data_IF_653910134282
#
_entry.id   IF_653910134282
#
_cell.length_a   1.000
_cell.length_b   1.000
_cell.length_c   1.000
_cell.angle_alpha   90.00
_cell.angle_beta   90.00
_cell.angle_gamma   90.00
#
_symmetry.space_group_name_H-M   'P 1'
#
loop_
_entity.id
_entity.type
_entity.pdbx_description
1 polymer ?
#
# COMPACT_ATOMS: atom_id res chain seq x y z
N UNK A 1 -10.01 -13.76 -20.99
CA UNK A 1 -9.95 -12.22 -20.32
C UNK A 1 -8.68 -11.71 -19.84
N UNK A 2 -8.37 -10.83 -20.07
CA UNK A 2 -7.46 -10.40 -19.24
C UNK A 2 -7.70 -9.57 -17.68
N UNK A 3 -7.70 -10.63 -16.84
CA UNK A 3 -7.55 -10.55 -15.48
C UNK A 3 -7.33 -9.04 -14.96
N UNK A 4 -8.30 -7.74 -14.65
CA UNK A 4 -7.63 -6.53 -14.19
C UNK A 4 -7.27 -6.69 -12.60
N UNK A 5 -5.31 -6.17 -13.35
CA UNK A 5 -4.89 -6.18 -11.74
C UNK A 5 -5.65 -5.53 -10.48
N UNK A 6 -5.40 -5.99 -9.48
CA UNK A 6 -6.01 -5.20 -7.94
C UNK A 6 -4.84 -4.73 -7.35
N UNK A 7 -4.59 -3.59 -7.06
CA UNK A 7 -3.76 -3.06 -6.75
C UNK A 7 -4.33 -2.36 -5.02
N UNK A 8 -3.30 -2.93 -4.02
CA UNK A 8 -4.36 -2.93 -2.60
C UNK A 8 -2.80 -1.41 -2.37
N UNK A 9 -3.64 -0.25 -1.68
CA UNK A 9 -3.43 0.86 -0.96
C UNK A 9 -3.15 1.19 0.12
N UNK A 10 -2.48 1.60 1.15
CA UNK A 10 -2.33 1.32 2.33
C UNK A 10 -1.10 3.58 2.86
N UNK A 11 -1.85 3.65 3.55
CA UNK A 11 -0.83 4.53 4.15
C UNK A 11 -1.35 5.31 5.51
N UNK A 12 -0.34 5.59 6.22
CA UNK A 12 -0.27 5.62 7.66
C UNK A 12 0.18 7.19 8.20
N UNK A 13 -0.97 7.24 8.78
CA UNK A 13 -0.40 8.40 9.07
C UNK A 13 -0.34 9.76 8.54
N UNK A 14 -0.80 9.79 7.23
CA UNK A 14 -0.42 10.44 6.54
C UNK A 14 -0.77 12.52 6.78
N UNK A 15 0.52 12.85 6.04
CA UNK A 15 0.22 14.43 6.58
C UNK A 15 -1.00 14.92 5.36
N UNK A 16 -1.89 15.79 6.24
CA UNK A 16 -2.78 16.53 5.22
C UNK A 16 -2.60 16.70 3.76
N UNK A 17 -1.59 17.50 3.69
CA UNK A 17 -1.01 17.80 2.49
C UNK A 17 -0.42 16.60 1.37
N UNK A 18 -0.25 15.56 1.91
CA UNK A 18 -0.45 14.13 0.98
C UNK A 18 -0.82 13.40 0.12
N UNK A 19 -2.07 13.71 0.95
CA UNK A 19 -3.91 12.98 0.55
C UNK A 19 -4.15 13.39 -1.04
N UNK A 20 -4.18 14.79 -1.49
CA UNK A 20 -4.39 14.82 -2.61
C UNK A 20 -3.05 14.18 -3.36
N UNK A 21 -2.08 13.26 -3.08
CA UNK A 21 -1.48 12.89 -3.97
C UNK A 21 -1.75 11.31 -3.92
N UNK A 22 -2.19 11.40 -2.80
CA UNK A 22 -3.20 9.84 -2.75
C UNK A 22 -3.98 9.77 -3.95
N UNK A 23 -5.23 10.39 -3.68
CA UNK A 23 -6.15 10.63 -4.81
C UNK A 23 -5.57 10.64 -5.95
N UNK A 24 -4.59 11.22 -6.43
CA UNK A 24 -3.57 11.28 -7.65
C UNK A 24 -3.31 10.10 -8.13
N UNK A 25 -2.82 9.16 -7.37
CA UNK A 25 -2.03 8.15 -7.59
C UNK A 25 -3.42 6.92 -8.29
N UNK A 26 -4.61 7.06 -6.99
CA UNK A 26 -5.90 6.11 -7.41
C UNK A 26 -6.16 6.46 -8.82
N UNK A 27 -6.01 7.91 -8.78
CA UNK A 27 -6.70 8.13 -10.60
C UNK A 27 -5.51 7.48 -11.31
N UNK A 28 -4.28 7.80 -11.37
CA UNK A 28 -3.54 7.24 -12.90
C UNK A 28 -3.66 5.75 -12.38
N UNK A 29 -3.24 4.85 -11.35
CA UNK A 29 -3.75 3.78 -11.46
C UNK A 29 -5.02 3.16 -12.59
N UNK A 30 -6.51 3.93 -12.05
CA UNK A 30 -7.71 4.00 -13.17
C UNK A 30 -7.10 4.07 -14.45
N UNK A 31 -7.12 5.30 -14.64
CA UNK A 31 -6.32 5.70 -16.31
C UNK A 31 -5.30 4.09 -16.89
N UNK A 32 -4.92 4.18 -16.02
CA UNK A 32 -3.56 2.70 -16.70
C UNK A 32 -4.75 1.45 -16.40
N UNK A 33 -5.87 1.85 -16.16
CA UNK A 33 -6.79 0.26 -16.45
C UNK A 33 -6.32 -0.69 -15.38
N UNK A 34 -5.68 -0.26 -14.24
CA UNK A 34 -5.55 -0.98 -12.74
C UNK A 34 -7.13 -0.77 -12.00
N UNK A 35 -7.12 -1.66 -10.66
CA UNK A 35 -7.82 -1.30 -9.64
C UNK A 35 -7.59 -0.72 -8.37
N UNK A 36 -7.38 0.27 -8.23
CA UNK A 36 -7.48 0.48 -6.74
C UNK A 36 -8.41 -0.07 -5.77
N UNK A 37 -7.73 -0.81 -4.94
CA UNK A 37 -8.61 -1.48 -3.56
C UNK A 37 -7.43 -0.93 -2.19
N UNK A 38 -9.00 0.27 -1.26
CA UNK A 38 -8.25 0.89 -0.87
C UNK A 38 -8.61 0.47 1.15
N UNK A 39 -7.38 0.14 1.95
CA UNK A 39 -7.63 -0.19 2.91
C UNK A 39 -8.52 1.00 4.01
N UNK A 40 -9.11 0.33 4.52
CA UNK A 40 -10.00 1.06 5.57
C UNK A 40 -9.64 2.20 5.76
N UNK A 41 -8.55 2.01 6.71
CA UNK A 41 -7.15 3.21 7.46
C UNK A 41 -7.11 4.58 6.77
N UNK A 42 -6.81 3.99 5.60
CA UNK A 42 -6.67 5.31 4.67
C UNK A 42 -7.81 5.76 4.04
N UNK A 43 -8.81 4.80 3.44
CA UNK A 43 -10.31 5.82 3.48
C UNK A 43 -10.33 6.88 4.11
N UNK A 44 -10.77 6.36 5.55
CA UNK A 44 -10.87 7.37 6.59
C UNK A 44 -9.76 8.52 6.66
N UNK A 45 -8.26 8.78 6.45
CA UNK A 45 -8.01 9.69 6.75
C UNK A 45 -7.58 10.40 5.05
N UNK A 46 -8.26 9.84 3.94
CA UNK A 46 -8.86 10.44 3.12
C UNK A 46 -10.12 11.51 2.92
N UNK A 47 -11.19 10.86 4.01
CA UNK A 47 -12.21 11.34 4.24
C UNK A 47 -12.50 12.34 4.95
N UNK A 48 -11.78 12.28 6.35
CA UNK A 48 -11.47 13.22 7.35
C UNK A 48 -10.31 14.35 6.37
N UNK A 49 -9.78 14.48 5.59
CA UNK A 49 -8.75 15.74 5.03
C UNK A 49 -9.95 16.43 3.92
N UNK A 50 -11.04 15.68 3.18
CA UNK A 50 -12.15 16.56 2.70
C UNK A 50 -12.15 16.24 1.61
N UNK A 51 -11.00 14.99 1.47
CA UNK A 51 -10.73 13.68 -0.31
C UNK A 51 -11.24 12.47 -0.20
N UNK A 52 -12.44 12.29 -0.13
CA UNK A 52 -12.93 10.75 -0.18
C UNK A 52 -12.45 9.98 -1.54
N UNK A 53 -12.34 8.59 -0.96
CA UNK A 53 -12.27 7.65 -2.19
C UNK A 53 -13.46 8.34 -3.14
N UNK A 54 -13.23 7.50 -4.50
CA UNK A 54 -14.05 8.01 -5.52
C UNK A 54 -15.27 6.85 -5.09
N UNK A 55 -16.28 7.35 -5.66
CA UNK A 55 -17.55 6.58 -5.41
C UNK A 55 -17.33 5.14 -6.16
N UNK A 56 -17.69 3.95 -5.99
CA UNK A 56 -17.31 2.63 -6.56
C UNK A 56 -15.90 1.61 -5.86
N UNK A 57 -15.01 2.69 -5.43
CA UNK A 57 -13.86 2.08 -4.87
C UNK A 57 -13.84 0.98 -3.45
N UNK A 58 -13.43 -0.26 -3.88
CA UNK A 58 -13.54 -1.34 -2.98
C UNK A 58 -12.75 -0.86 -1.79
N UNK A 59 -13.39 -0.97 -0.67
CA UNK A 59 -12.46 -0.36 0.81
C UNK A 59 -12.43 -1.53 1.54
N UNK A 60 -11.26 -1.88 1.99
CA UNK A 60 -11.19 -3.80 2.48
C UNK A 60 -10.21 -3.29 3.54
N UNK A 61 -10.66 -3.85 5.30
CA UNK A 61 -10.76 -4.09 6.34
C UNK A 61 -9.52 -4.50 6.44
N UNK A 62 -9.50 -6.01 5.76
CA UNK A 62 -8.40 -7.19 6.13
C UNK A 62 -7.75 -7.18 4.27
N UNK A 63 -6.35 -6.70 3.89
CA UNK A 63 -6.13 -6.50 2.84
C UNK A 63 -5.41 -8.08 2.19
N UNK A 64 -5.25 -8.97 3.24
CA UNK A 64 -4.33 -9.95 3.07
C UNK A 64 -5.74 -11.02 2.09
N UNK A 65 -7.09 -11.28 2.53
CA UNK A 65 -8.01 -11.91 2.22
C UNK A 65 -8.74 -11.07 1.00
N UNK A 66 -8.56 -9.60 0.52
CA UNK A 66 -8.74 -8.64 -0.46
C UNK A 66 -8.83 -9.75 -2.13
N UNK A 67 -7.61 -10.30 -2.19
CA UNK A 67 -7.38 -10.80 -3.44
C UNK A 67 -6.90 -10.04 -4.25
N UNK A 68 -5.79 -9.46 -3.50
CA UNK A 68 -4.93 -8.22 -4.35
C UNK A 68 -3.63 -8.92 -4.92
N UNK A 69 -3.37 -8.42 -5.84
CA UNK A 69 -2.16 -8.87 -6.85
C UNK A 69 -0.76 -8.39 -6.15
N UNK A 70 -1.08 -6.83 -6.21
CA UNK A 70 0.19 -5.93 -5.78
C UNK A 70 0.12 -5.28 -4.57
N UNK A 71 0.28 -4.71 -3.48
CA UNK A 71 0.30 -3.47 -3.04
C UNK A 71 1.06 -2.47 -2.71
N UNK A 72 0.89 -1.15 -3.24
CA UNK A 72 1.08 0.31 -2.81
C UNK A 72 1.17 0.67 -1.65
N UNK A 73 2.40 0.40 -1.16
CA UNK A 73 2.50 1.47 0.38
C UNK A 73 2.78 2.84 0.20
N UNK A 74 2.10 3.83 0.63
CA UNK A 74 1.67 4.96 0.14
C UNK A 74 2.09 6.14 1.15
N UNK A 75 3.57 6.22 1.70
CA UNK A 75 4.44 7.27 2.81
C UNK A 75 6.01 6.95 2.74
N UNK A 76 6.24 6.60 4.12
CA UNK A 76 7.45 6.32 3.95
C UNK A 76 7.79 5.29 4.74
N UNK A 77 8.94 4.69 5.66
CA UNK A 77 9.71 3.35 5.60
C UNK A 77 8.73 2.67 6.81
N UNK A 78 8.01 3.57 7.78
CA UNK A 78 7.35 3.25 8.84
C UNK A 78 5.99 2.57 8.06
N UNK A 79 4.94 2.97 6.86
CA UNK A 79 4.22 2.65 6.08
C UNK A 79 4.50 1.40 5.27
N UNK A 80 5.84 1.41 5.45
CA UNK A 80 5.92 0.26 4.00
C UNK A 80 5.90 -1.09 5.36
N UNK A 81 6.47 -0.79 6.91
CA UNK A 81 6.61 -2.10 7.64
C UNK A 81 4.92 -2.27 8.30
N UNK A 82 3.93 -1.20 8.10
CA UNK A 82 2.79 -1.42 8.53
C UNK A 82 2.22 -1.92 7.92
N UNK A 83 2.55 -1.61 6.02
CA UNK A 83 2.21 -2.21 5.05
C UNK A 83 2.19 -4.32 4.84
N UNK A 84 3.73 -4.32 5.49
CA UNK A 84 4.16 -5.75 5.39
C UNK A 84 3.15 -6.85 6.73
N UNK A 85 3.16 -5.85 7.87
CA UNK A 85 1.98 -6.01 8.80
C UNK A 85 0.72 -6.48 8.27
N UNK A 86 0.40 -5.57 7.73
CA UNK A 86 -1.39 -5.72 7.18
C UNK A 86 -1.34 -7.20 5.98
N UNK A 87 -0.42 -7.31 5.41
CA UNK A 87 -0.29 -8.28 4.33
C UNK A 87 0.38 -9.81 5.04
N UNK A 88 0.69 -9.57 6.25
CA UNK A 88 1.22 -10.45 6.59
C UNK A 88 2.12 -11.60 5.62
N UNK A 89 2.04 -13.39 5.64
CA UNK A 89 2.19 -14.08 5.20
C UNK A 89 1.52 -14.67 3.68
N UNK A 90 0.70 -13.27 3.52
CA UNK A 90 -0.09 -13.64 2.26
C UNK A 90 1.06 -13.65 0.73
N UNK A 91 2.50 -13.59 0.87
CA UNK A 91 3.20 -13.34 -0.01
C UNK A 91 2.57 -12.22 -1.00
N UNK A 92 1.61 -11.44 -1.01
CA UNK A 92 1.63 -10.15 -1.72
C UNK A 92 2.26 -9.00 -1.92
N UNK A 93 2.98 -8.98 -3.17
CA UNK A 93 4.39 -8.14 -3.64
C UNK A 93 3.55 -6.77 -2.80
N UNK A 94 4.53 -5.85 -1.98
CA UNK A 94 4.83 -4.26 -1.48
C UNK A 94 5.81 -3.57 -2.85
N UNK A 95 5.28 -2.77 -3.10
CA UNK A 95 5.74 -1.39 -3.66
C UNK A 95 5.95 -0.19 -2.79
N UNK A 96 7.16 -0.02 -2.31
CA UNK A 96 6.32 1.92 -1.24
C UNK A 96 6.76 3.17 -2.47
N UNK A 97 6.15 3.75 -1.96
CA UNK A 97 5.51 5.10 -2.93
C UNK A 97 6.00 5.92 -1.99
N UNK A 98 7.36 6.64 -1.92
CA UNK A 98 7.60 7.61 -0.75
C UNK A 98 6.82 9.19 -1.33
N UNK A 99 5.92 9.43 0.17
CA UNK A 99 5.06 10.66 -0.09
C UNK A 99 5.82 12.47 0.20
N UNK A 100 6.89 11.68 0.90
CA UNK A 100 7.79 12.74 1.64
C UNK A 100 9.03 12.38 1.40
N UNK A 101 9.87 12.79 2.69
CA UNK A 101 11.54 12.48 2.89
C UNK A 101 11.90 10.99 2.32
N UNK A 102 12.68 10.38 1.07
CA UNK A 102 13.04 9.05 0.90
C UNK A 102 13.69 8.79 2.24
N UNK A 103 13.02 7.94 2.48
CA UNK A 103 13.79 6.11 3.34
C UNK A 103 14.15 5.56 2.95
N UNK A 104 15.05 4.68 3.73
CA UNK A 104 15.67 2.83 3.00
C UNK A 104 15.10 2.02 2.03
N UNK A 105 13.69 1.93 2.50
CA UNK A 105 12.77 0.51 1.96
C UNK A 105 12.22 1.02 0.61
N UNK A 106 11.42 2.56 0.44
CA UNK A 106 10.70 3.11 -0.10
C UNK A 106 11.80 2.91 -1.51
N UNK A 107 11.36 2.21 -2.93
CA UNK A 107 12.26 2.34 -4.15
C UNK A 107 11.77 3.54 -5.03
N UNK A 108 10.85 4.49 -4.62
CA UNK A 108 9.98 5.34 -5.72
C UNK A 108 9.64 6.32 -4.72
N UNK A 109 9.95 7.26 -5.75
CA UNK A 109 9.07 8.91 -5.27
C UNK A 109 7.75 8.94 -5.97
N UNK A 110 6.76 10.36 -5.28
CA UNK A 110 5.48 10.53 -5.72
C UNK A 110 6.00 10.87 -7.61
N UNK A 111 6.75 11.55 -8.10
CA UNK A 111 7.18 12.21 -9.10
C UNK A 111 7.11 10.54 -9.87
N UNK A 112 7.53 9.54 -9.43
CA UNK A 112 8.06 8.09 -10.08
C UNK A 112 6.63 7.39 -10.46
N UNK A 113 5.62 8.10 -9.40
CA UNK A 113 4.43 6.93 -9.51
C UNK A 113 3.86 6.79 -10.49
N UNK A 114 3.94 7.33 -11.64
CA UNK A 114 3.20 6.89 -13.43
C UNK A 114 4.03 5.98 -13.88
N UNK A 115 5.36 6.01 -13.76
CA UNK A 115 6.31 5.05 -14.30
C UNK A 115 6.55 3.39 -13.57
N UNK A 116 6.36 3.59 -12.38
CA UNK A 116 5.74 2.57 -11.61
C UNK A 116 5.02 1.66 -11.58
N UNK A 117 3.45 2.77 -12.06
CA UNK A 117 2.05 1.94 -12.64
C UNK A 117 2.18 1.46 -13.64
N UNK A 118 3.19 2.18 -14.93
CA UNK A 118 3.20 1.33 -15.89
C UNK A 118 3.76 0.05 -15.87
N UNK A 119 4.94 0.13 -15.38
CA UNK A 119 5.77 -0.88 -14.89
C UNK A 119 5.20 -2.18 -14.65
N UNK A 120 4.35 -2.08 -13.39
CA UNK A 120 3.89 -2.83 -13.06
C UNK A 120 2.08 -3.40 -13.69
N UNK A 121 1.68 -2.55 -14.45
CA UNK A 121 0.55 -3.14 -15.63
C UNK A 121 1.52 -3.76 -16.83
N UNK A 122 2.34 -3.52 -17.12
CA UNK A 122 3.22 -4.49 -17.90
C UNK A 122 4.14 -5.43 -17.31
N UNK A 123 4.63 -5.56 -15.86
CA UNK A 123 4.91 -6.89 -15.62
C UNK A 123 6.65 -6.37 -16.13
N UNK A 124 6.75 -5.04 -15.95
CA UNK A 124 8.78 -4.67 -15.70
C UNK A 124 8.85 -4.43 -14.58
N UNK A 125 8.82 -5.33 -13.63
CA UNK A 125 9.42 -5.33 -12.42
C UNK A 125 9.86 -6.69 -11.79
N UNK A 126 10.89 -6.52 -10.92
CA UNK A 126 11.20 -7.58 -10.20
C UNK A 126 10.77 -7.68 -8.67
N UNK A 127 10.93 -9.26 -7.88
CA UNK A 127 11.21 -8.84 -6.51
C UNK A 127 11.51 -9.65 -5.78
N UNK A 128 11.90 -8.98 -4.86
CA UNK A 128 13.08 -9.30 -3.44
C UNK A 128 12.79 -9.47 -2.77
N UNK A 129 12.83 -10.87 -2.99
CA UNK A 129 12.24 -11.43 -1.28
C UNK A 129 13.18 -11.31 -0.41
N UNK A 130 11.75 -11.08 1.18
CA UNK A 130 12.75 -10.71 2.26
C UNK A 130 12.29 -11.19 3.50
N UNK A 131 13.05 -11.87 4.70
CA UNK A 131 12.56 -12.75 5.43
C UNK A 131 12.23 -12.12 6.38
N UNK A 132 10.66 -12.19 7.34
CA UNK A 132 10.36 -11.55 7.99
C UNK A 132 10.62 -12.09 9.37
N UNK A 133 10.71 -11.27 10.37
CA UNK A 133 11.22 -11.69 11.78
C UNK A 133 10.09 -11.54 12.74
N UNK A 134 9.40 -12.81 13.27
CA UNK A 134 8.28 -12.56 14.08
C UNK A 134 8.88 -12.59 15.84
N UNK A 135 9.05 -11.49 16.53
CA UNK A 135 9.22 -11.53 18.04
C UNK A 135 7.48 -12.74 18.48
N UNK A 136 7.96 -13.20 19.14
CA UNK A 136 6.74 -14.04 20.24
C UNK A 136 7.67 -14.17 21.59
N UNK A 137 6.34 -13.23 22.21
CA UNK A 137 6.93 -13.52 24.27
C UNK A 137 5.49 -13.53 25.15
N UNK A 138 5.95 -13.99 26.10
CA UNK A 138 4.88 -13.94 27.12
C UNK A 138 4.50 -12.89 27.68
N UNK A 139 5.38 -11.93 27.46
CA UNK A 139 5.61 -10.47 28.10
C UNK A 139 4.80 -9.52 27.42
N UNK A 140 4.22 -9.83 26.06
CA UNK A 140 3.18 -9.18 25.13
C UNK A 140 2.22 -9.00 25.60
N UNK A 141 1.44 -8.20 25.94
CA UNK A 141 -0.31 -7.59 26.23
C UNK A 141 -0.78 -7.96 25.17
N UNK A 142 -1.84 -8.88 25.87
CA UNK A 142 -2.48 -9.89 24.92
C UNK A 142 -2.10 -10.59 23.78
N UNK A 143 -0.70 -11.42 23.62
CA UNK A 143 -0.43 -12.25 23.19
C UNK A 143 -0.15 -12.16 21.42
N UNK A 144 0.32 -10.76 21.26
CA UNK A 144 0.37 -10.15 19.82
C UNK A 144 1.38 -10.70 19.37
N UNK A 145 1.54 -11.19 17.99
CA UNK A 145 2.75 -11.70 17.17
C UNK A 145 3.17 -9.90 16.55
N UNK A 146 4.45 -9.52 16.83
CA UNK A 146 5.05 -8.65 16.26
C UNK A 146 5.89 -9.31 14.71
N UNK A 147 5.58 -8.86 13.81
CA UNK A 147 6.57 -8.76 12.63
C UNK A 147 7.27 -7.15 12.01
N UNK A 148 8.50 -7.60 11.63
CA UNK A 148 9.26 -6.89 11.12
C UNK A 148 10.26 -7.25 10.21
N UNK A 149 10.70 -6.51 9.45
CA UNK A 149 11.78 -7.05 8.32
C UNK A 149 13.64 -6.80 9.03
#
# INVERSE_FOLDING_TARGET
>A
MANTMRIGTHGRSLARASIPSVARIHALMRIEGLVPVVDSSLAAQMAMAGVPVEPGTEVVDNPALAGIDLFFSLGGDGTILDTVAKTGQSGIPVLGINLGRLGFLSSTREEGALAAIQAVKEGRYTIQERSLIALQGTDLANGETLIGL
#
